data_IF_603930392906
#
_entry.id   IF_603930392906
#
_cell.length_a   1.000
_cell.length_b   1.000
_cell.length_c   1.000
_cell.angle_alpha   90.00
_cell.angle_beta   90.00
_cell.angle_gamma   90.00
#
_symmetry.space_group_name_H-M   'P 1'
#
loop_
_entity.id
_entity.type
_entity.pdbx_description
1 polymer ?
#
# COMPACT_ATOMS: atom_id res chain seq x y z
N UNK A 1 -13.56 4.55 -18.32
CA UNK A 1 -12.06 4.53 -18.26
C UNK A 1 -11.94 3.03 -17.02
N UNK A 2 -12.73 3.34 -15.92
CA UNK A 2 -12.78 2.78 -14.61
C UNK A 2 -12.82 1.52 -15.03
N UNK A 3 -13.22 0.51 -15.59
CA UNK A 3 -13.20 -0.69 -15.92
C UNK A 3 -12.00 -1.65 -16.37
N UNK A 4 -11.98 -0.46 -17.51
CA UNK A 4 -10.11 -1.03 -18.08
C UNK A 4 -9.18 -0.81 -16.93
N UNK A 5 -9.17 0.16 -16.26
CA UNK A 5 -7.77 -0.05 -15.53
C UNK A 5 -8.24 -0.62 -13.71
N UNK A 6 -9.98 -1.27 -13.91
CA UNK A 6 -9.75 -2.09 -12.70
C UNK A 6 -9.42 -3.70 -13.13
N UNK A 7 -9.85 -3.84 -14.18
CA UNK A 7 -9.22 -5.10 -15.21
C UNK A 7 -7.43 -5.50 -14.82
N UNK A 8 -6.74 -4.96 -15.27
CA UNK A 8 -5.47 -4.38 -15.21
C UNK A 8 -4.94 -4.11 -14.02
N UNK A 9 -5.06 -3.79 -13.22
CA UNK A 9 -4.93 -4.14 -11.58
C UNK A 9 -5.02 -5.07 -10.90
N UNK A 10 -6.15 -5.84 -11.34
CA UNK A 10 -6.57 -7.31 -11.10
C UNK A 10 -5.49 -8.31 -12.08
N UNK A 11 -5.35 -7.73 -12.80
CA UNK A 11 -4.12 -8.42 -13.26
C UNK A 11 -2.68 -8.34 -12.68
N UNK A 12 -2.46 -7.10 -12.80
CA UNK A 12 -1.51 -7.14 -11.56
C UNK A 12 -1.40 -7.65 -10.33
N UNK A 13 -2.14 -7.30 -9.67
CA UNK A 13 -2.34 -8.19 -8.15
C UNK A 13 -2.25 -9.44 -8.49
N UNK A 14 -2.41 -10.26 -9.73
CA UNK A 14 -2.52 -11.81 -9.75
C UNK A 14 -0.59 -12.03 -10.16
N UNK A 15 -0.24 -11.05 -10.68
CA UNK A 15 0.98 -11.07 -11.06
C UNK A 15 2.22 -11.08 -9.96
N UNK A 16 1.89 -9.88 -9.36
CA UNK A 16 2.25 -9.38 -8.00
C UNK A 16 2.04 -10.74 -6.68
N UNK A 17 1.30 -11.41 -6.86
CA UNK A 17 0.60 -12.28 -5.81
C UNK A 17 1.26 -14.12 -6.20
N UNK A 18 2.01 -13.92 -7.29
CA UNK A 18 2.85 -15.14 -8.02
C UNK A 18 4.15 -14.85 -7.62
N UNK A 19 4.55 -13.49 -7.85
CA UNK A 19 5.59 -13.13 -7.49
C UNK A 19 6.36 -13.31 -6.55
N UNK A 20 5.12 -12.80 -5.11
CA UNK A 20 5.69 -13.09 -3.31
C UNK A 20 5.78 -14.56 -2.97
N UNK A 21 5.01 -15.40 -3.93
CA UNK A 21 5.24 -17.16 -3.80
C UNK A 21 6.01 -17.13 -4.50
N UNK A 22 6.75 -16.73 -5.24
CA UNK A 22 8.55 -17.10 -5.44
C UNK A 22 9.59 -16.78 -5.00
N UNK A 23 9.59 -15.20 -5.27
CA UNK A 23 10.46 -14.71 -4.54
C UNK A 23 10.67 -14.84 -2.88
N UNK A 24 11.98 -15.24 -2.43
CA UNK A 24 12.29 -15.69 -1.22
C UNK A 24 13.36 -14.68 -0.64
N UNK A 25 14.04 -13.53 -1.32
CA UNK A 25 14.60 -13.03 -0.39
C UNK A 25 13.67 -11.66 0.20
N UNK A 26 13.90 -11.36 1.03
CA UNK A 26 13.11 -10.45 2.45
C UNK A 26 13.35 -9.14 1.87
N UNK A 27 14.94 -8.45 1.01
CA UNK A 27 14.41 -6.98 0.85
C UNK A 27 13.77 -7.00 -0.73
N UNK A 28 13.64 -7.96 -1.60
CA UNK A 28 13.01 -8.06 -2.56
C UNK A 28 11.59 -8.26 -2.46
N UNK A 29 10.99 -9.51 -2.08
CA UNK A 29 9.94 -9.23 -1.02
C UNK A 29 9.11 -7.97 -0.74
N UNK A 30 10.09 -6.97 -0.27
CA UNK A 30 9.46 -5.78 0.31
C UNK A 30 8.93 -4.80 -1.25
N UNK A 31 9.62 -4.56 -2.11
CA UNK A 31 9.26 -4.33 -3.53
C UNK A 31 7.62 -4.49 -4.50
N UNK A 32 7.95 -5.86 -4.12
CA UNK A 32 6.49 -6.71 -4.19
C UNK A 32 5.74 -6.40 -3.15
N UNK A 33 5.71 -6.04 -1.83
CA UNK A 33 4.60 -5.58 -1.03
C UNK A 33 4.02 -4.33 -1.22
N UNK A 34 5.33 -3.36 -1.76
CA UNK A 34 5.11 -2.16 -1.84
C UNK A 34 4.13 -1.97 -3.14
N UNK A 35 4.40 -2.72 -4.50
CA UNK A 35 3.82 -2.42 -5.24
C UNK A 35 2.45 -2.74 -5.03
N UNK A 36 2.07 -3.74 -4.25
CA UNK A 36 0.45 -4.22 -3.83
C UNK A 36 0.20 -3.34 -3.47
N UNK A 37 0.62 -2.34 -2.64
CA UNK A 37 0.15 -1.55 -1.66
C UNK A 37 -0.10 -0.34 -2.96
N UNK A 38 0.59 0.24 -3.73
CA UNK A 38 0.17 0.54 -4.58
C UNK A 38 -0.81 0.94 -5.79
N UNK A 39 -1.23 -0.24 -5.80
CA UNK A 39 -2.49 -1.11 -6.35
C UNK A 39 -3.63 -0.70 -5.66
N UNK A 40 -3.54 -0.71 -4.15
CA UNK A 40 -4.45 -0.50 -3.25
C UNK A 40 -4.67 0.85 -3.24
N UNK A 41 -4.21 2.03 -3.20
CA UNK A 41 -4.30 3.38 -3.05
C UNK A 41 -4.90 3.38 -4.10
N UNK A 42 -4.14 3.32 -5.81
CA UNK A 42 -5.20 3.56 -6.86
C UNK A 42 -6.58 2.99 -7.11
N UNK A 43 -7.02 1.86 -6.16
CA UNK A 43 -7.92 1.74 -6.24
C UNK A 43 -9.01 1.79 -5.08
N UNK A 44 -8.54 3.35 -3.92
CA UNK A 44 -9.41 3.87 -3.00
C UNK A 44 -9.18 2.98 -2.05
N UNK A 45 -8.39 2.11 -1.87
CA UNK A 45 -8.31 1.02 -0.58
C UNK A 45 -7.26 1.35 0.58
N UNK A 46 -7.29 2.87 0.61
CA UNK A 46 -6.21 2.88 1.83
C UNK A 46 -6.04 2.08 2.69
N UNK A 47 -6.73 1.17 3.66
CA UNK A 47 -6.48 0.85 4.92
C UNK A 47 -5.43 0.02 4.54
N UNK A 48 -5.60 -1.12 3.54
CA UNK A 48 -5.31 -2.50 2.70
C UNK A 48 -4.04 -1.85 2.68
N UNK A 49 -3.82 -0.68 1.51
CA UNK A 49 -2.28 -0.08 1.14
C UNK A 49 -1.64 0.32 1.94
N UNK A 50 -2.00 0.80 3.06
CA UNK A 50 -1.16 1.12 4.25
C UNK A 50 -0.59 -0.36 5.07
N UNK A 51 -1.32 -1.32 5.32
CA UNK A 51 -1.36 -2.62 5.68
C UNK A 51 -0.11 -3.20 4.79
N UNK A 52 0.46 -3.21 3.49
CA UNK A 52 1.21 -3.60 2.55
C UNK A 52 2.14 -2.76 2.92
N UNK A 53 2.10 -1.29 2.74
CA UNK A 53 3.74 -0.51 3.01
C UNK A 53 3.90 -1.06 4.52
N UNK A 54 3.25 -1.03 5.49
CA UNK A 54 4.21 -1.63 6.43
C UNK A 54 4.73 -2.97 6.45
N UNK A 55 4.39 -3.69 6.06
CA UNK A 55 4.71 -5.26 6.05
C UNK A 55 5.60 -5.13 4.74
N UNK A 56 6.49 -4.22 3.87
CA UNK A 56 7.37 -3.96 2.98
C UNK A 56 8.17 -3.54 3.75
N UNK A 57 8.10 -2.47 4.68
CA UNK A 57 8.83 -1.65 5.64
C UNK A 57 9.60 -2.88 7.06
N UNK A 58 8.83 -3.65 7.36
CA UNK A 58 9.15 -4.61 8.58
C UNK A 58 10.54 -5.32 7.53
N UNK A 59 10.41 -5.58 6.30
CA UNK A 59 11.14 -6.62 5.38
C UNK A 59 12.25 -5.62 4.88
N UNK A 60 12.22 -4.20 5.01
CA UNK A 60 13.26 -2.86 4.35
C UNK A 60 12.69 -1.80 4.58
N UNK A 61 13.47 -1.53 5.83
CA UNK A 61 13.02 -0.12 6.66
C UNK A 61 13.86 0.90 5.95
N UNK A 62 14.53 0.81 4.77
CA UNK A 62 15.04 1.65 3.64
C UNK A 62 14.06 1.75 2.82
N UNK A 63 13.09 1.81 2.99
CA UNK A 63 11.84 1.87 1.87
C UNK A 63 11.64 3.65 1.92
N UNK A 64 11.78 4.31 1.39
CA UNK A 64 11.75 5.87 1.88
C UNK A 64 10.16 5.96 0.97
N UNK A 65 10.11 5.11 -0.62
CA UNK A 65 9.06 5.42 -1.57
C UNK A 65 7.55 4.78 -0.89
N UNK A 66 7.54 3.87 0.29
CA UNK A 66 6.55 3.62 1.25
C UNK A 66 5.89 4.42 1.87
N UNK A 67 7.23 5.17 2.46
CA UNK A 67 6.82 6.11 3.80
C UNK A 67 6.34 7.38 2.54
N UNK A 68 6.70 7.53 1.47
CA UNK A 68 5.86 9.13 0.62
C UNK A 68 4.46 8.48 0.33
N UNK A 69 4.02 7.17 -0.36
CA UNK A 69 2.85 6.72 -0.29
C UNK A 69 1.93 6.52 0.97
N UNK A 70 2.67 6.35 1.74
CA UNK A 70 1.86 6.13 3.25
C UNK A 70 1.43 7.87 3.71
N UNK A 71 2.37 8.41 3.77
CA UNK A 71 2.03 10.27 4.06
C UNK A 71 1.06 10.78 2.65
N UNK A 72 1.01 10.42 1.72
CA UNK A 72 0.16 11.24 0.84
C UNK A 72 -1.24 10.16 1.33
N UNK A 73 -1.56 8.74 1.68
CA UNK A 73 -2.90 8.67 1.92
C UNK A 73 -3.14 8.96 3.32
N UNK A 74 -2.29 9.58 4.36
CA UNK A 74 -2.74 10.01 5.88
C UNK A 74 -3.12 11.64 5.23
N UNK A 75 -2.52 12.15 4.87
CA UNK A 75 -2.65 14.03 3.72
C UNK A 75 -4.26 13.47 3.43
N UNK A 76 -4.43 12.96 2.52
CA UNK A 76 -5.87 12.39 1.91
C UNK A 76 -6.98 11.89 2.63
N UNK A 77 -6.71 11.26 3.66
CA UNK A 77 -7.44 10.34 4.56
C UNK A 77 -8.05 11.79 5.60
N UNK A 78 -7.12 12.55 6.04
CA UNK A 78 -7.35 13.40 7.00
C UNK A 78 -8.19 14.39 6.12
N UNK A 79 -7.42 14.68 5.26
CA UNK A 79 -8.34 16.17 4.37
C UNK A 79 -10.06 15.68 4.07
N UNK A 80 -10.47 13.93 4.56
CA UNK A 80 -11.64 13.84 4.47
C UNK A 80 -12.03 13.46 5.14
N UNK A 81 -12.02 13.43 6.21
CA UNK A 81 -11.91 12.95 7.72
C UNK A 81 -11.80 13.88 8.87
N UNK A 82 -11.65 15.15 8.72
CA UNK A 82 -11.88 16.12 9.32
C UNK A 82 -12.96 17.11 9.52
N UNK A 83 -13.68 17.63 10.58
CA UNK A 83 -12.91 17.88 12.50
C UNK A 83 -13.92 17.32 12.97
N UNK A 84 -13.46 15.56 13.64
CA UNK A 84 -14.32 15.06 14.66
C UNK A 84 -13.66 14.08 15.00
N UNK A 85 -12.78 13.39 14.50
CA UNK A 85 -12.59 12.06 15.35
C UNK A 85 -10.59 11.75 15.78
N UNK A 86 -10.31 13.37 16.07
CA UNK A 86 -9.04 13.46 15.91
C UNK A 86 -8.20 12.58 17.43
N UNK A 87 -8.51 11.55 17.42
CA UNK A 87 -7.50 10.99 19.01
C UNK A 87 -7.15 9.26 18.92
N UNK A 88 -7.82 8.89 17.90
CA UNK A 88 -7.22 7.10 17.86
C UNK A 88 -6.08 6.11 17.25
N UNK A 89 -5.33 6.92 16.68
CA UNK A 89 -4.58 6.58 15.73
C UNK A 89 -3.04 6.49 15.64
N UNK A 90 -2.73 7.42 16.69
CA UNK A 90 -0.84 7.80 16.49
C UNK A 90 -0.34 6.67 18.14
N UNK A 91 -0.75 6.01 18.57
CA UNK A 91 -0.59 5.37 19.69
C UNK A 91 -0.65 3.79 19.60
N UNK A 92 -0.39 2.98 18.65
CA UNK A 92 0.14 1.49 19.20
C UNK A 92 1.27 1.43 18.41
#
# INVERSE_FOLDING_TARGET
MSAQSEGEYAEALRSYYKAMRLEIDSYDRSYILHNIGLIHTSNGKHAKALEYYFQALERNSFLPQAFNNMAVICHYVRLFRTPDSLVQFILL
#
